data_IF_557385168568
#
_entry.id   IF_557385168568
#
_cell.length_a   1.000
_cell.length_b   1.000
_cell.length_c   1.000
_cell.angle_alpha   90.00
_cell.angle_beta   90.00
_cell.angle_gamma   90.00
#
_symmetry.space_group_name_H-M   'P 1'
#
loop_
_entity.id
_entity.type
_entity.pdbx_description
1 polymer ?
#
# COMPACT_ATOMS: atom_id res chain seq x y z
N UNK A 1 -16.92 -0.35 9.75
CA UNK A 1 -17.71 -0.19 10.36
C UNK A 1 -18.85 -0.06 8.99
N UNK A 2 -18.90 1.12 8.10
CA UNK A 2 -19.87 2.12 7.28
C UNK A 2 -20.20 0.73 6.51
N UNK A 3 -19.24 0.61 5.52
CA UNK A 3 -19.67 -0.67 4.26
C UNK A 3 -19.81 -2.03 4.73
N UNK A 4 -20.10 -2.79 5.91
CA UNK A 4 -20.59 -3.74 6.66
C UNK A 4 -21.83 -3.73 7.12
N UNK A 5 -22.11 -2.40 7.79
CA UNK A 5 -22.74 -2.28 8.19
C UNK A 5 -24.59 -1.90 6.67
N UNK A 6 -23.87 -0.89 6.05
CA UNK A 6 -24.26 -1.01 4.33
C UNK A 6 -24.82 -2.33 3.87
N UNK A 7 -23.84 -3.05 4.00
CA UNK A 7 -24.15 -4.18 3.46
C UNK A 7 -24.98 -5.40 4.19
N UNK A 8 -25.31 -5.14 5.41
CA UNK A 8 -26.62 -6.00 6.14
C UNK A 8 -27.85 -4.74 6.12
N UNK A 9 -27.86 -3.80 6.06
CA UNK A 9 -29.31 -2.90 5.35
C UNK A 9 -29.62 -3.30 4.15
N UNK A 10 -28.60 -3.56 3.12
CA UNK A 10 -29.23 -4.24 1.76
C UNK A 10 -29.75 -5.39 1.74
N UNK A 11 -29.03 -6.26 3.03
CA UNK A 11 -29.09 -8.09 2.78
C UNK A 11 -30.91 -7.77 3.94
N UNK A 12 -30.99 -7.37 4.65
CA UNK A 12 -32.50 -6.96 5.61
C UNK A 12 -33.54 -6.67 4.71
N UNK A 13 -33.31 -5.76 3.69
CA UNK A 13 -34.22 -5.21 2.86
C UNK A 13 -34.31 -5.99 2.02
N UNK A 14 -33.43 -7.07 1.61
CA UNK A 14 -34.06 -7.57 0.52
C UNK A 14 -34.84 -8.97 1.16
N UNK A 15 -34.67 -9.45 2.65
CA UNK A 15 -35.44 -10.62 3.32
C UNK A 15 -36.22 -9.82 3.51
N UNK A 16 -36.65 -8.37 4.21
CA UNK A 16 -38.20 -8.09 4.16
C UNK A 16 -39.06 -8.12 3.18
N UNK A 17 -38.37 -7.93 1.80
CA UNK A 17 -38.93 -8.17 0.03
C UNK A 17 -39.31 -9.81 0.18
N UNK A 18 -38.43 -10.27 0.62
CA UNK A 18 -39.12 -11.69 0.48
C UNK A 18 -40.52 -12.37 1.32
N UNK A 19 -40.12 -11.78 2.66
CA UNK A 19 -41.35 -12.27 3.88
C UNK A 19 -42.58 -11.65 3.74
N UNK A 20 -42.31 -10.38 3.25
CA UNK A 20 -43.59 -9.41 3.40
C UNK A 20 -44.40 -9.60 1.99
N UNK A 21 -43.53 -10.72 0.57
CA UNK A 21 -43.76 -10.38 -0.62
C UNK A 21 -43.83 -9.77 -1.64
N UNK A 22 -43.45 -8.31 -1.24
CA UNK A 22 -43.38 -7.17 -2.17
C UNK A 22 -41.89 -7.30 -2.28
N UNK A 23 -41.86 -8.08 -3.80
CA UNK A 23 -40.27 -8.53 -4.26
C UNK A 23 -40.01 -7.04 -4.85
N UNK A 24 -40.30 -6.27 -5.05
CA UNK A 24 -39.81 -4.91 -5.47
C UNK A 24 -38.88 -4.17 -4.87
N UNK A 25 -38.67 -4.61 -2.93
CA UNK A 25 -37.77 -4.59 -1.97
C UNK A 25 -36.46 -5.28 -2.54
N UNK A 26 -36.58 -6.59 -2.62
CA UNK A 26 -35.27 -7.90 -3.31
C UNK A 26 -35.28 -6.94 -4.24
N UNK A 27 -35.73 -6.77 -5.61
CA UNK A 27 -35.13 -6.83 -7.26
C UNK A 27 -34.68 -5.12 -7.24
N UNK A 28 -34.72 -4.06 -6.83
CA UNK A 28 -34.42 -3.09 -7.00
C UNK A 28 -35.27 -2.08 -8.27
N UNK A 29 -35.65 -3.06 -9.31
CA UNK A 29 -36.61 -2.45 -10.58
C UNK A 29 -37.36 -3.97 -10.72
N UNK A 30 -38.18 -3.57 -11.52
CA UNK A 30 -38.84 -5.04 -11.93
C UNK A 30 -38.26 -5.72 -13.32
N UNK A 31 -36.99 -5.29 -13.99
CA UNK A 31 -36.61 -5.59 -14.98
C UNK A 31 -35.32 -6.57 -14.54
N UNK A 32 -35.50 -6.76 -12.92
CA UNK A 32 -33.81 -7.40 -12.57
C UNK A 32 -34.78 -8.40 -11.86
N UNK A 33 -33.22 -9.25 -11.14
CA UNK A 33 -33.60 -10.91 -10.92
C UNK A 33 -33.83 -10.18 -9.10
N UNK A 34 -34.63 -10.65 -8.19
CA UNK A 34 -34.26 -10.60 -6.79
C UNK A 34 -32.95 -11.31 -6.28
N UNK A 35 -32.33 -10.63 -4.90
CA UNK A 35 -31.47 -11.37 -3.96
C UNK A 35 -31.88 -12.54 -3.51
N UNK A 36 -31.64 -13.94 -3.77
CA UNK A 36 -31.90 -14.49 -3.17
C UNK A 36 -31.68 -14.85 -1.50
N UNK A 37 -32.50 -15.53 -0.75
CA UNK A 37 -32.60 -15.40 0.74
C UNK A 37 -31.12 -15.66 1.48
N UNK A 38 -30.86 -16.42 0.57
CA UNK A 38 -29.62 -17.95 1.05
C UNK A 38 -28.55 -16.58 1.09
N UNK A 39 -28.49 -16.04 -0.05
CA UNK A 39 -27.59 -14.34 -0.26
C UNK A 39 -27.64 -13.78 0.89
N UNK A 40 -28.70 -13.39 1.41
CA UNK A 40 -29.00 -11.90 2.29
C UNK A 40 -28.69 -12.94 3.27
N UNK A 41 -28.61 -14.11 4.11
CA UNK A 41 -28.58 -14.61 4.97
C UNK A 41 -27.00 -14.55 5.64
N UNK A 42 -26.71 -14.83 4.23
CA UNK A 42 -24.87 -15.49 4.05
C UNK A 42 -24.09 -14.03 4.51
N UNK A 43 -24.28 -13.23 3.87
CA UNK A 43 -23.62 -11.34 3.89
C UNK A 43 -23.89 -11.20 5.38
N UNK A 44 -25.12 -11.10 5.82
CA UNK A 44 -25.42 -10.76 7.61
C UNK A 44 -24.27 -11.52 8.38
N UNK A 45 -24.43 -12.90 7.79
CA UNK A 45 -23.60 -13.62 9.06
C UNK A 45 -22.07 -13.19 8.76
N UNK A 46 -21.46 -12.61 7.24
CA UNK A 46 -20.19 -12.21 7.00
C UNK A 46 -20.04 -11.26 7.62
N UNK A 47 -20.90 -9.92 7.29
CA UNK A 47 -20.90 -8.93 7.83
C UNK A 47 -21.00 -8.49 9.16
N UNK A 48 -21.39 -9.41 10.08
CA UNK A 48 -21.63 -9.65 11.36
C UNK A 48 -20.31 -10.13 12.34
N UNK A 49 -20.08 -11.11 11.20
CA UNK A 49 -18.86 -11.76 12.00
C UNK A 49 -17.64 -10.20 11.71
N UNK A 50 -17.46 -10.01 10.62
CA UNK A 50 -16.52 -8.89 10.20
C UNK A 50 -16.62 -7.54 11.21
N UNK A 51 -17.90 -7.39 11.46
CA UNK A 51 -17.83 -6.18 12.63
C UNK A 51 -17.46 -6.48 14.01
N UNK A 52 -18.25 -7.59 14.57
CA UNK A 52 -17.58 -8.05 15.90
C UNK A 52 -15.84 -8.39 15.95
N UNK A 53 -15.21 -8.70 14.57
CA UNK A 53 -14.35 -9.12 14.53
C UNK A 53 -13.04 -7.30 14.78
N UNK A 54 -13.38 -6.58 14.08
CA UNK A 54 -13.28 -5.02 14.18
C UNK A 54 -13.63 -4.85 15.33
N UNK A 55 -14.59 -4.78 16.23
CA UNK A 55 -14.63 -4.50 17.70
C UNK A 55 -14.14 -4.79 19.07
N UNK A 56 -13.57 -6.15 18.53
CA UNK A 56 -13.48 -6.64 19.67
C UNK A 56 -12.04 -7.68 19.63
N UNK A 57 -11.03 -6.82 18.72
CA UNK A 57 -9.96 -7.80 18.35
C UNK A 57 -9.07 -8.34 19.33
N UNK A 58 -8.75 -9.65 18.90
CA UNK A 58 -7.65 -10.36 20.01
C UNK A 58 -8.35 -10.94 21.49
N UNK A 59 -9.90 -11.02 21.02
CA UNK A 59 -10.61 -11.81 22.56
C UNK A 59 -10.87 -13.02 21.74
N UNK A 60 -10.43 -14.19 22.36
CA UNK A 60 -10.25 -15.58 22.47
C UNK A 60 -11.90 -16.08 21.18
N UNK A 61 -12.96 -15.55 22.98
CA UNK A 61 -13.89 -16.19 22.30
C UNK A 61 -14.90 -15.92 20.90
N UNK A 62 -14.25 -14.40 21.02
CA UNK A 62 -15.08 -13.80 19.58
C UNK A 62 -14.00 -13.97 18.37
N UNK A 63 -12.99 -14.64 18.52
CA UNK A 63 -12.19 -15.18 17.44
C UNK A 63 -12.97 -16.60 16.96
N UNK A 64 -13.12 -17.64 18.05
CA UNK A 64 -13.79 -18.70 17.62
C UNK A 64 -14.79 -18.61 16.90
N UNK A 65 -16.20 -17.58 17.35
CA UNK A 65 -17.49 -17.07 16.85
C UNK A 65 -16.93 -16.58 15.38
N UNK A 66 -16.20 -15.24 15.52
CA UNK A 66 -15.71 -15.33 14.08
C UNK A 66 -15.23 -16.13 13.10
N UNK A 67 -14.37 -16.98 13.46
CA UNK A 67 -14.22 -18.21 12.54
C UNK A 67 -15.20 -19.40 11.97
N UNK A 68 -15.85 -19.48 13.40
CA UNK A 68 -16.89 -20.37 12.88
C UNK A 68 -18.16 -19.80 12.00
N UNK A 69 -18.73 -18.87 12.01
CA UNK A 69 -19.44 -17.91 11.35
C UNK A 69 -18.95 -18.27 9.47
N UNK A 70 -17.48 -17.98 9.22
CA UNK A 70 -16.66 -17.38 8.22
C UNK A 70 -16.70 -19.12 7.64
N UNK A 71 -16.20 -20.21 8.66
CA UNK A 71 -16.45 -21.45 7.88
C UNK A 71 -17.78 -21.95 7.89
N UNK A 72 -19.06 -21.95 8.44
CA UNK A 72 -20.28 -21.59 7.83
C UNK A 72 -20.75 -21.59 6.69
N UNK A 73 -20.69 -20.19 6.70
CA UNK A 73 -20.82 -19.68 5.30
C UNK A 73 -19.81 -19.88 4.21
N UNK A 74 -18.62 -20.57 4.37
CA UNK A 74 -18.13 -20.90 3.45
C UNK A 74 -18.49 -22.53 2.85
N UNK A 75 -18.53 -23.20 3.93
CA UNK A 75 -18.95 -24.62 3.65
C UNK A 75 -20.44 -24.74 2.98
N UNK A 76 -21.38 -23.73 3.11
CA UNK A 76 -22.99 -23.41 2.51
C UNK A 76 -22.68 -22.97 1.55
N UNK A 77 -22.05 -22.44 1.30
CA UNK A 77 -21.73 -21.76 -0.07
C UNK A 77 -21.05 -22.96 -1.31
N UNK A 78 -20.11 -23.64 -0.55
CA UNK A 78 -19.34 -24.05 -1.37
C UNK A 78 -20.04 -25.79 -1.69
N UNK A 79 -21.30 -25.63 -0.79
CA UNK A 79 -22.41 -26.88 -1.07
C UNK A 79 -23.34 -26.46 -1.89
N UNK A 80 -23.46 -25.64 -2.16
CA UNK A 80 -24.12 -25.00 -3.10
C UNK A 80 -23.48 -25.10 -4.88
N UNK A 81 -22.44 -24.19 -4.86
CA UNK A 81 -21.34 -24.12 -5.43
C UNK A 81 -21.06 -25.95 -6.18
N UNK A 82 -20.83 -26.51 -5.57
CA UNK A 82 -21.02 -28.23 -6.02
C UNK A 82 -22.13 -28.59 -6.66
N UNK A 83 -23.47 -27.89 -5.88
CA UNK A 83 -24.62 -28.61 -6.88
C UNK A 83 -25.03 -27.62 -8.05
N UNK A 84 -24.49 -26.91 -7.97
CA UNK A 84 -24.47 -25.99 -9.46
C UNK A 84 -23.67 -27.00 -10.56
N UNK A 85 -22.92 -27.26 -10.11
CA UNK A 85 -21.91 -27.98 -10.90
C UNK A 85 -21.55 -29.32 -11.11
N UNK A 86 -21.86 -29.92 -10.47
CA UNK A 86 -22.70 -31.53 -10.57
C UNK A 86 -23.94 -31.92 -10.97
N UNK A 87 -25.17 -30.95 -10.71
CA UNK A 87 -26.34 -31.12 -10.95
C UNK A 87 -26.93 -32.09 -10.18
N UNK A 88 -25.86 -32.67 -8.62
CA UNK A 88 -26.65 -33.37 -8.16
C UNK A 88 -27.66 -32.64 -6.80
N UNK A 89 -29.05 -33.27 -7.04
CA UNK A 89 -30.33 -32.40 -5.77
C UNK A 89 -29.80 -32.44 -4.01
N UNK A 90 -29.28 -31.50 -3.85
CA UNK A 90 -28.91 -31.24 -2.29
C UNK A 90 -29.97 -30.62 -1.53
N UNK A 91 -30.47 -29.69 -2.42
CA UNK A 91 -31.73 -29.21 -2.45
C UNK A 91 -31.71 -28.35 -1.00
N UNK A 92 -30.41 -27.64 -1.07
CA UNK A 92 -30.32 -27.01 0.38
C UNK A 92 -30.85 -25.92 0.77
N UNK A 93 -31.27 -24.84 -1.12
CA UNK A 93 -31.81 -23.60 -0.82
C UNK A 93 -33.29 -23.62 -0.36
N UNK A 94 -33.90 -25.08 -0.98
CA UNK A 94 -35.45 -25.02 -0.99
C UNK A 94 -35.95 -25.22 0.69
N UNK A 95 -34.90 -25.08 1.62
CA UNK A 95 -35.74 -24.63 2.56
C UNK A 95 -35.90 -23.25 3.02
N UNK A 96 -35.17 -22.55 2.39
CA UNK A 96 -35.32 -21.41 2.29
C UNK A 96 -36.66 -20.35 1.37
N UNK A 97 -36.91 -20.74 0.55
CA UNK A 97 -37.95 -21.08 -0.04
C UNK A 97 -38.71 -22.12 -1.09
N UNK A 98 -40.22 -22.09 -0.52
CA UNK A 98 -40.61 -23.73 -0.59
C UNK A 98 -41.31 -23.11 -2.64
N UNK A 99 -41.24 -22.42 -3.30
CA UNK A 99 -42.42 -21.95 -4.67
C UNK A 99 -41.71 -21.12 -5.67
N UNK A 100 -40.53 -21.61 -6.21
CA UNK A 100 -39.50 -21.34 -6.99
C UNK A 100 -40.31 -20.65 -8.29
N UNK A 101 -41.01 -19.01 -8.32
CA UNK A 101 -41.07 -18.11 -9.14
C UNK A 101 -39.86 -18.66 -10.63
N UNK A 102 -40.43 -18.33 -11.44
CA UNK A 102 -39.74 -18.11 -13.08
C UNK A 102 -39.74 -17.14 -13.36
N UNK A 103 -38.62 -16.29 -14.02
CA UNK A 103 -37.83 -15.18 -14.15
C UNK A 103 -37.42 -15.76 -15.50
N UNK A 104 -37.99 -15.64 -16.77
CA UNK A 104 -37.74 -16.55 -17.90
C UNK A 104 -37.62 -18.17 -18.05
N UNK A 105 -36.33 -18.41 -18.10
CA UNK A 105 -35.85 -19.64 -18.26
C UNK A 105 -35.13 -20.12 -16.56
N UNK A 106 -35.18 -18.62 -15.62
CA UNK A 106 -34.18 -18.68 -14.83
C UNK A 106 -35.44 -19.08 -13.63
N UNK A 107 -34.73 -19.98 -12.46
CA UNK A 107 -35.24 -20.15 -10.91
C UNK A 107 -35.11 -19.12 -9.97
N UNK A 108 -36.08 -18.36 -9.79
CA UNK A 108 -36.01 -16.98 -8.65
C UNK A 108 -35.78 -17.79 -7.32
N UNK A 109 -34.82 -17.39 -6.55
CA UNK A 109 -34.55 -17.33 -5.27
C UNK A 109 -33.57 -18.29 -4.94
N UNK A 110 -32.66 -18.72 -6.00
CA UNK A 110 -31.45 -19.53 -5.76
C UNK A 110 -30.21 -18.32 -5.99
N UNK A 111 -29.23 -18.81 -5.42
CA UNK A 111 -27.97 -18.55 -5.94
C UNK A 111 -27.57 -18.40 -6.69
N UNK A 112 -26.46 -17.59 -7.22
CA UNK A 112 -25.86 -17.70 -8.53
C UNK A 112 -24.33 -18.41 -8.00
N UNK A 113 -23.85 -19.52 -9.46
CA UNK A 113 -22.35 -20.02 -8.92
C UNK A 113 -21.32 -18.70 -8.80
N UNK A 114 -21.38 -17.50 -9.75
CA UNK A 114 -20.37 -16.53 -9.12
C UNK A 114 -20.81 -15.92 -7.78
N UNK A 115 -22.37 -15.69 -7.24
CA UNK A 115 -22.52 -15.36 -5.56
C UNK A 115 -21.69 -16.60 -4.60
N UNK A 116 -21.52 -17.49 -5.34
CA UNK A 116 -21.04 -18.76 -4.06
C UNK A 116 -19.70 -18.51 -4.03
N UNK A 117 -19.11 -18.47 -5.81
CA UNK A 117 -17.55 -18.44 -5.07
C UNK A 117 -17.07 -16.97 -4.65
N UNK A 118 -17.87 -15.89 -4.83
CA UNK A 118 -17.28 -14.55 -3.87
C UNK A 118 -17.78 -14.95 -2.35
N UNK A 119 -18.52 -15.56 -2.05
CA UNK A 119 -18.56 -15.68 -0.84
C UNK A 119 -17.79 -16.69 -0.42
N UNK A 120 -17.45 -17.76 -1.07
CA UNK A 120 -15.86 -18.70 -0.88
C UNK A 120 -15.05 -17.64 -0.66
N UNK A 121 -14.72 -16.82 -1.12
CA UNK A 121 -13.38 -15.73 -1.05
C UNK A 121 -13.53 -14.61 -0.09
N UNK A 122 -14.60 -14.26 0.32
CA UNK A 122 -14.81 -13.36 1.06
C UNK A 122 -14.71 -14.20 2.15
N UNK A 123 -15.48 -15.13 2.61
CA UNK A 123 -14.88 -15.80 3.89
C UNK A 123 -14.18 -16.51 4.19
N UNK A 124 -13.01 -17.08 3.17
CA UNK A 124 -11.62 -17.43 3.54
C UNK A 124 -10.71 -16.01 3.67
N UNK A 125 -11.15 -14.99 3.29
CA UNK A 125 -10.16 -13.25 3.20
C UNK A 125 -10.47 -13.70 5.02
N UNK A 126 -11.68 -13.50 5.33
CA UNK A 126 -11.68 -13.46 6.74
C UNK A 126 -11.60 -14.45 7.75
N UNK A 127 -10.94 -15.74 7.63
CA UNK A 127 -9.90 -17.05 7.75
C UNK A 127 -9.00 -17.17 8.00
N UNK A 128 -8.61 -16.04 7.41
CA UNK A 128 -7.36 -15.56 6.67
C UNK A 128 -6.76 -14.52 8.20
N UNK A 129 -7.61 -13.05 8.33
CA UNK A 129 -7.49 -12.41 8.89
C UNK A 129 -7.84 -12.92 10.35
N UNK A 130 -8.73 -13.71 10.65
CA UNK A 130 -9.19 -14.36 12.36
C UNK A 130 -8.32 -14.96 12.57
N UNK A 131 -7.33 -16.01 11.41
CA UNK A 131 -6.57 -17.17 11.99
C UNK A 131 -5.17 -17.23 12.16
N UNK A 132 -5.12 -15.76 11.29
CA UNK A 132 -3.03 -15.53 11.20
C UNK A 132 -2.97 -14.24 12.56
N UNK A 133 -1.46 -14.40 12.87
CA UNK A 133 -1.31 -13.86 13.72
C UNK A 133 -0.96 -12.22 13.16
N UNK A 134 -1.47 -11.26 14.19
CA UNK A 134 -1.86 -9.75 14.06
C UNK A 134 -0.58 -9.06 12.91
N UNK A 135 0.75 -9.87 12.90
CA UNK A 135 1.78 -9.37 12.33
C UNK A 135 2.41 -9.80 11.01
N UNK A 136 1.43 -10.63 10.64
CA UNK A 136 1.33 -11.92 9.29
C UNK A 136 1.42 -10.85 8.18
N UNK A 137 2.03 -10.29 7.43
CA UNK A 137 1.97 -9.41 6.10
C UNK A 137 1.59 -9.83 5.04
N UNK A 138 2.10 -11.27 4.89
CA UNK A 138 1.55 -12.41 4.10
C UNK A 138 0.18 -12.64 3.82
N UNK A 139 -0.46 -12.82 5.05
CA UNK A 139 -1.92 -13.07 5.63
C UNK A 139 -2.23 -12.25 5.42
N UNK A 140 -2.32 -11.00 5.95
CA UNK A 140 -3.11 -9.79 5.41
C UNK A 140 -3.20 -9.48 4.04
N UNK A 141 -2.35 -9.82 3.23
CA UNK A 141 -1.95 -9.37 1.70
C UNK A 141 -2.71 -9.98 0.89
N UNK A 142 -3.12 -11.80 1.14
CA UNK A 142 -3.75 -12.88 0.77
C UNK A 142 -5.14 -12.44 1.23
N UNK A 143 -5.62 -12.11 1.96
CA UNK A 143 -6.69 -11.68 2.84
C UNK A 143 -7.04 -10.36 1.67
N UNK A 144 -6.55 -9.80 1.69
CA UNK A 144 -6.41 -8.46 0.79
C UNK A 144 -6.51 -8.39 -0.81
N UNK A 145 -5.90 -10.01 -1.12
CA UNK A 145 -6.21 -9.95 -2.46
C UNK A 145 -7.56 -10.40 -2.61
N UNK A 146 -7.72 -11.48 -2.21
CA UNK A 146 -8.90 -12.29 -2.30
C UNK A 146 -10.47 -10.98 -2.08
N UNK A 147 -9.99 -10.84 -0.98
CA UNK A 147 -11.09 -9.66 -1.32
C UNK A 147 -11.21 -8.58 -2.46
N UNK A 148 -10.66 -8.40 -2.74
CA UNK A 148 -10.10 -7.26 -4.36
C UNK A 148 -10.45 -8.08 -5.23
N UNK A 149 -10.50 -9.60 -5.52
CA UNK A 149 -11.23 -10.60 -6.68
C UNK A 149 -12.61 -10.14 -6.66
N UNK A 150 -12.87 -9.86 -5.47
CA UNK A 150 -14.50 -9.70 -5.06
C UNK A 150 -15.14 -8.49 -5.59
N UNK A 151 -13.99 -7.61 -4.84
CA UNK A 151 -15.09 -6.37 -5.33
C UNK A 151 -14.63 -6.38 -6.95
N UNK A 152 -13.32 -6.56 -8.19
CA UNK A 152 -13.82 -6.66 -9.03
C UNK A 152 -14.43 -7.18 -9.91
N UNK A 153 -14.80 -8.32 -9.25
CA UNK A 153 -16.18 -9.21 -9.83
C UNK A 153 -17.60 -8.56 -9.59
N UNK A 154 -17.50 -8.10 -8.24
CA UNK A 154 -18.81 -7.37 -8.02
C UNK A 154 -18.83 -5.94 -8.51
N UNK A 155 -18.11 -5.17 -9.41
CA UNK A 155 -17.36 -3.85 -10.18
C UNK A 155 -18.19 -4.41 -11.55
N UNK A 156 -17.44 -5.16 -11.97
CA UNK A 156 -18.25 -5.96 -13.39
C UNK A 156 -19.63 -6.05 -13.34
N UNK A 157 -20.27 -6.83 -12.37
CA UNK A 157 -21.69 -6.95 -12.23
C UNK A 157 -22.66 -5.44 -12.43
N UNK A 158 -21.85 -4.46 -11.22
CA UNK A 158 -22.39 -3.43 -11.33
C UNK A 158 -22.34 -2.53 -12.57
N UNK A 159 -21.53 -2.77 -13.01
CA UNK A 159 -21.06 -1.60 -14.79
C UNK A 159 -22.15 -2.50 -15.88
N UNK A 160 -22.61 -3.91 -15.80
CA UNK A 160 -23.18 -4.36 -16.48
C UNK A 160 -24.81 -4.04 -16.69
N UNK A 161 -25.38 -4.34 -15.02
CA UNK A 161 -26.76 -3.57 -14.98
C UNK A 161 -26.60 -1.74 -15.23
N UNK A 162 -25.34 -1.13 -15.20
CA UNK A 162 -25.69 0.32 -15.56
C UNK A 162 -25.52 0.64 -16.68
N UNK A 163 -24.70 -0.50 -17.88
CA UNK A 163 -24.75 -0.52 -18.98
C UNK A 163 -25.65 -1.25 -19.89
N UNK A 164 -26.86 -1.86 -19.14
CA UNK A 164 -28.06 -2.36 -19.74
C UNK A 164 -27.40 -4.00 -20.41
N UNK A 165 -26.41 -3.85 -20.42
CA UNK A 165 -26.23 -5.01 -20.66
C UNK A 165 -25.78 -6.08 -19.84
N UNK A 166 -26.91 -7.11 -19.19
CA UNK A 166 -27.14 -8.35 -18.42
C UNK A 166 -26.02 -8.98 -18.78
N UNK A 167 -25.03 -8.78 -18.05
CA UNK A 167 -23.97 -9.90 -18.40
C UNK A 167 -24.81 -11.46 -17.63
N UNK A 168 -24.70 -12.58 -18.47
CA UNK A 168 -24.87 -13.77 -18.65
C UNK A 168 -26.75 -13.79 -18.57
N UNK A 169 -27.23 -12.44 -18.59
CA UNK A 169 -28.68 -13.59 -19.14
C UNK A 169 -28.77 -13.54 -20.12
N UNK A 170 -30.20 -14.46 -20.54
CA UNK A 170 -30.45 -15.37 -21.82
C UNK A 170 -29.66 -16.35 -21.75
N UNK A 171 -28.29 -16.81 -20.93
CA UNK A 171 -28.19 -18.25 -20.56
C UNK A 171 -28.88 -18.97 -19.77
N UNK A 172 -28.38 -20.28 -19.48
CA UNK A 172 -28.78 -21.16 -18.66
C UNK A 172 -28.62 -21.02 -16.93
N UNK A 173 -28.03 -20.16 -17.00
CA UNK A 173 -26.97 -19.97 -15.99
C UNK A 173 -27.30 -18.55 -15.12
N UNK A 174 -28.01 -19.13 -13.70
CA UNK A 174 -28.27 -17.68 -12.69
C UNK A 174 -27.51 -16.77 -12.82
N UNK A 175 -28.05 -15.48 -13.15
CA UNK A 175 -26.95 -14.40 -13.14
C UNK A 175 -26.95 -13.44 -11.54
N UNK A 176 -25.98 -12.79 -11.19
CA UNK A 176 -26.00 -12.06 -10.03
C UNK A 176 -26.67 -11.04 -9.67
N UNK A 177 -27.65 -10.72 -8.94
CA UNK A 177 -28.34 -9.86 -8.56
C UNK A 177 -27.82 -8.60 -8.45
N UNK A 178 -28.30 -7.27 -8.79
CA UNK A 178 -27.18 -5.69 -9.07
C UNK A 178 -27.50 -5.73 -7.35
N UNK A 179 -28.38 -5.35 -6.63
CA UNK A 179 -28.27 -5.56 -4.78
C UNK A 179 -27.52 -6.38 -4.53
N UNK A 180 -27.52 -7.47 -4.87
CA UNK A 180 -25.93 -8.60 -4.31
C UNK A 180 -24.70 -7.72 -4.86
N UNK A 181 -24.19 -7.61 -6.06
CA UNK A 181 -23.44 -6.97 -6.71
C UNK A 181 -23.12 -5.74 -5.92
N UNK A 182 -23.50 -4.79 -5.38
CA UNK A 182 -23.70 -3.77 -4.82
C UNK A 182 -23.01 -4.18 -3.37
N UNK A 183 -24.02 -4.95 -2.91
CA UNK A 183 -23.81 -5.51 -1.49
C UNK A 183 -21.93 -6.32 -1.65
N UNK A 184 -21.69 -6.76 -1.98
CA UNK A 184 -20.12 -7.56 -2.65
C UNK A 184 -19.38 -6.17 -2.86
N UNK A 185 -19.48 -5.09 -3.20
CA UNK A 185 -18.74 -4.01 -3.69
C UNK A 185 -18.26 -3.59 -1.83
N UNK A 186 -19.48 -3.36 -1.72
CA UNK A 186 -19.11 -2.90 0.07
C UNK A 186 -18.61 -3.68 0.93
N UNK A 187 -18.51 -4.68 0.64
CA UNK A 187 -18.04 -5.67 1.85
C UNK A 187 -16.57 -6.22 1.29
N UNK A 188 -16.37 -6.27 -0.07
CA UNK A 188 -15.05 -6.56 -0.48
C UNK A 188 -14.26 -5.12 0.01
N UNK A 189 -14.60 -4.19 0.08
CA UNK A 189 -13.93 -2.71 -0.32
C UNK A 189 -13.79 -2.60 1.85
N UNK A 190 -14.36 -3.06 2.38
CA UNK A 190 -14.92 -3.06 3.61
C UNK A 190 -13.55 -4.16 4.53
N UNK A 191 -13.25 -5.55 3.71
CA UNK A 191 -12.35 -6.51 3.67
C UNK A 191 -10.97 -5.71 3.79
N UNK A 192 -10.80 -5.22 2.32
CA UNK A 192 -9.29 -4.30 1.75
C UNK A 192 -9.02 -3.54 2.94
N UNK A 193 -10.30 -2.85 3.29
CA UNK A 193 -9.88 -1.68 4.12
C UNK A 193 -9.31 -1.95 5.89
N UNK A 194 -10.27 -3.39 5.81
CA UNK A 194 -9.83 -4.23 7.67
C UNK A 194 -8.60 -4.46 7.50
N UNK A 195 -8.31 -5.37 6.08
CA UNK A 195 -6.94 -6.02 6.34
C UNK A 195 -5.72 -5.21 6.68
N UNK A 196 -5.91 -3.95 6.00
CA UNK A 196 -4.95 -2.64 6.99
C UNK A 196 -3.35 -2.24 6.17
N UNK A 197 -2.87 -1.39 6.83
CA UNK A 197 -1.94 -1.10 5.43
C UNK A 197 -0.69 -1.56 5.74
N UNK A 198 -0.44 -2.63 6.47
CA UNK A 198 -0.25 -4.39 6.59
C UNK A 198 -0.11 -4.99 5.21
N UNK A 199 -1.48 -5.12 4.74
CA UNK A 199 -1.50 -5.33 3.27
C UNK A 199 -0.39 -5.06 2.21
N UNK A 200 0.44 -5.64 1.23
CA UNK A 200 0.49 -5.03 0.22
C UNK A 200 -0.43 -3.77 -0.90
N UNK A 201 -1.91 -4.19 -0.59
CA UNK A 201 -2.48 -3.21 -1.52
C UNK A 201 -3.04 -2.32 -0.78
N UNK A 202 -3.12 -2.18 0.71
CA UNK A 202 -3.32 -1.30 1.46
C UNK A 202 -2.56 0.02 1.19
N UNK A 203 -1.25 -0.33 1.37
CA UNK A 203 0.37 0.35 1.84
C UNK A 203 0.45 0.67 0.10
N UNK A 204 -0.35 0.29 -0.91
CA UNK A 204 -0.20 1.60 -1.99
C UNK A 204 -0.90 2.43 -1.85
N UNK A 205 -1.92 2.45 -1.29
CA UNK A 205 -2.74 3.49 -1.11
C UNK A 205 -3.10 4.42 0.41
N UNK A 206 -1.78 3.69 1.41
CA UNK A 206 -1.50 4.07 2.68
C UNK A 206 -0.16 4.59 3.23
N UNK A 207 -0.19 6.12 3.37
CA UNK A 207 0.82 6.79 3.93
C UNK A 207 1.14 7.75 3.20
N UNK A 208 2.21 9.04 3.89
CA UNK A 208 3.00 9.65 3.27
C UNK A 208 3.99 9.31 1.86
N UNK A 209 3.93 8.25 1.46
CA UNK A 209 4.84 8.30 0.28
C UNK A 209 4.28 8.96 -1.05
N UNK A 210 5.30 9.41 -1.55
CA UNK A 210 5.06 9.88 -2.86
C UNK A 210 4.01 8.75 -3.69
N UNK A 211 4.26 7.21 -3.75
CA UNK A 211 3.62 6.54 -4.68
C UNK A 211 2.14 6.43 -4.07
N UNK A 212 1.67 6.31 -2.89
CA UNK A 212 0.90 6.27 -2.02
C UNK A 212 -0.19 7.95 -2.64
N UNK A 213 0.33 8.79 -2.70
CA UNK A 213 0.23 10.02 -3.03
C UNK A 213 -0.83 10.11 -4.55
N UNK A 214 0.19 9.60 -5.54
CA UNK A 214 0.23 9.38 -6.77
C UNK A 214 -0.71 8.11 -6.97
N UNK A 215 -0.91 7.15 -6.42
CA UNK A 215 -1.91 6.19 -6.71
C UNK A 215 -3.69 7.12 -5.61
N UNK A 216 -3.79 7.35 -5.20
CA UNK A 216 -5.07 7.97 -4.79
C UNK A 216 -5.30 9.23 -5.20
N UNK A 217 -4.68 9.69 -6.00
CA UNK A 217 -5.02 10.67 -6.65
C UNK A 217 -5.07 10.61 -8.38
N UNK A 218 -4.47 9.46 -8.85
CA UNK A 218 -4.57 8.91 -10.47
C UNK A 218 -5.89 7.18 -10.82
N UNK A 219 -5.30 6.76 -9.84
CA UNK A 219 -6.66 5.81 -9.73
C UNK A 219 -7.85 5.96 -9.85
N UNK A 220 -8.36 7.09 -8.89
CA UNK A 220 -9.86 7.21 -8.85
C UNK A 220 -10.25 7.89 -10.10
N UNK A 221 -9.03 8.74 -11.01
CA UNK A 221 -9.38 9.38 -11.96
C UNK A 221 -9.75 8.53 -13.18
N UNK A 222 -8.68 7.35 -13.47
CA UNK A 222 -8.84 6.58 -14.26
C UNK A 222 -9.97 6.12 -14.78
N UNK A 223 -10.44 5.30 -13.17
CA UNK A 223 -11.27 4.32 -12.52
C UNK A 223 -12.45 4.66 -13.20
N UNK A 224 -12.50 6.26 -12.83
CA UNK A 224 -13.97 6.96 -13.06
C UNK A 224 -14.12 7.11 -14.51
N UNK A 225 -13.39 7.78 -15.48
CA UNK A 225 -12.84 8.37 -16.85
C UNK A 225 -13.80 6.82 -17.54
N UNK A 226 -13.16 5.94 -17.41
CA UNK A 226 -13.43 4.63 -18.09
C UNK A 226 -14.73 4.18 -17.59
N UNK A 227 -15.31 4.28 -16.22
CA UNK A 227 -16.79 4.15 -16.29
C UNK A 227 -17.81 4.95 -17.16
N UNK A 228 -17.24 6.43 -16.60
CA UNK A 228 -18.16 7.84 -17.63
C UNK A 228 -17.82 7.24 -19.36
N UNK A 229 -17.40 7.01 -19.56
CA UNK A 229 -16.98 7.13 -20.90
C UNK A 229 -17.52 5.59 -21.45
N UNK A 230 -17.59 4.11 -20.90
CA UNK A 230 -18.63 3.44 -21.20
C UNK A 230 -20.06 3.94 -21.07
N UNK A 231 -20.62 4.86 -20.06
CA UNK A 231 -21.93 4.97 -19.63
C UNK A 231 -22.39 5.59 -20.49
N UNK A 232 -21.44 6.83 -21.09
CA UNK A 232 -21.61 8.08 -22.47
C UNK A 232 -22.19 6.95 -23.13
N UNK A 233 -20.77 6.22 -23.59
CA UNK A 233 -20.70 5.62 -25.13
C UNK A 233 -22.71 4.89 -25.24
N UNK A 234 -22.52 3.83 -24.08
CA UNK A 234 -23.84 3.17 -24.09
C UNK A 234 -24.87 3.55 -24.41
N UNK A 235 -25.27 4.88 -23.49
CA UNK A 235 -26.50 5.67 -23.00
C UNK A 235 -27.07 6.44 -23.37
N UNK A 236 -26.05 7.41 -24.05
CA UNK A 236 -25.98 9.08 -24.92
C UNK A 236 -25.44 8.99 -26.41
N UNK A 237 -25.20 8.16 -26.39
CA UNK A 237 -24.58 8.08 -28.51
C UNK A 237 -24.93 6.54 -28.81
N UNK A 238 -25.63 5.94 -28.06
CA UNK A 238 -25.72 4.18 -28.99
C UNK A 238 -26.50 4.39 -29.80
N UNK A 239 -27.47 5.18 -30.27
CA UNK A 239 -28.46 5.32 -31.69
C UNK A 239 -28.65 6.59 -32.29
N UNK A 240 -27.22 7.74 -31.64
CA UNK A 240 -27.51 8.64 -33.06
C UNK A 240 -25.81 8.71 -33.42
N UNK A 241 -25.09 8.48 -33.17
CA UNK A 241 -23.22 8.84 -33.61
C UNK A 241 -22.97 7.46 -33.84
N UNK A 242 -22.22 7.23 -35.13
CA UNK A 242 -21.15 6.04 -35.17
C UNK A 242 -20.69 5.73 -33.89
N UNK A 243 -20.82 4.21 -33.45
CA UNK A 243 -19.90 3.52 -31.94
C UNK A 243 -18.27 4.30 -32.51
N UNK A 244 -18.02 3.78 -33.30
CA UNK A 244 -16.31 3.81 -33.50
C UNK A 244 -15.44 5.51 -33.01
N UNK A 245 -16.53 6.26 -34.02
CA UNK A 245 -16.68 7.65 -33.65
C UNK A 245 -16.70 8.39 -32.17
N UNK A 246 -17.77 7.25 -31.50
CA UNK A 246 -17.73 8.25 -29.83
C UNK A 246 -17.11 7.58 -29.58
N UNK A 247 -16.56 6.49 -29.72
CA UNK A 247 -15.27 6.04 -28.78
C UNK A 247 -14.15 6.39 -28.82
N UNK A 248 -13.73 6.60 -30.22
CA UNK A 248 -12.34 7.72 -30.59
C UNK A 248 -12.58 9.21 -29.81
N UNK A 249 -13.32 9.53 -29.89
CA UNK A 249 -13.36 11.42 -29.41
C UNK A 249 -13.35 10.87 -27.89
N UNK A 250 -14.17 9.85 -27.10
CA UNK A 250 -14.09 9.92 -25.69
C UNK A 250 -12.77 9.47 -25.23
N UNK A 251 -12.24 8.35 -26.24
CA UNK A 251 -10.82 8.54 -25.64
C UNK A 251 -9.89 9.37 -25.69
N UNK A 252 -9.89 9.82 -26.74
CA UNK A 252 -8.58 11.58 -27.05
C UNK A 252 -9.14 12.27 -25.71
N UNK A 253 -10.49 12.67 -25.35
CA UNK A 253 -10.78 13.66 -24.34
C UNK A 253 -10.48 12.91 -23.03
N UNK A 254 -10.67 11.63 -22.94
CA UNK A 254 -10.01 10.77 -21.50
C UNK A 254 -8.19 10.96 -21.41
N UNK A 255 -7.48 10.60 -22.56
CA UNK A 255 -6.37 10.98 -22.42
C UNK A 255 -5.68 12.46 -22.26
N UNK A 256 -6.63 13.59 -23.05
CA UNK A 256 -6.51 14.65 -22.52
C UNK A 256 -6.49 15.01 -20.68
N UNK A 257 -7.74 14.68 -20.37
CA UNK A 257 -7.93 15.02 -19.31
C UNK A 257 -6.91 14.36 -18.22
N UNK A 258 -6.66 13.27 -18.56
CA UNK A 258 -5.27 11.91 -17.50
C UNK A 258 -4.15 12.94 -17.43
N UNK A 259 -3.83 13.18 -19.00
CA UNK A 259 -2.38 13.97 -19.10
C UNK A 259 -2.78 15.31 -18.29
N UNK A 260 -3.36 16.26 -17.92
CA UNK A 260 -3.66 17.94 -17.04
C UNK A 260 -3.83 17.18 -15.85
N UNK A 261 -4.37 15.96 -15.23
CA UNK A 261 -4.26 15.64 -14.17
C UNK A 261 -3.22 15.69 -13.37
N UNK A 262 -2.21 14.63 -14.47
CA UNK A 262 -0.91 13.85 -13.95
C UNK A 262 0.20 14.78 -14.02
N UNK A 263 0.01 16.10 -15.25
CA UNK A 263 1.13 17.12 -15.03
C UNK A 263 0.88 18.33 -13.91
N UNK A 264 -0.46 18.28 -13.48
CA UNK A 264 -0.88 18.78 -12.06
C UNK A 264 -0.31 18.94 -10.58
N UNK A 265 -0.28 16.96 -10.76
CA UNK A 265 -0.02 16.56 -9.22
C UNK A 265 1.79 16.40 -9.70
N UNK A 266 1.88 16.53 -11.06
CA UNK A 266 3.97 15.74 -10.97
C UNK A 266 3.98 17.41 -10.81
N UNK A 267 3.70 18.58 -10.97
CA UNK A 267 4.72 19.90 -10.56
C UNK A 267 4.40 19.82 -9.01
N UNK A 268 3.09 19.56 -8.44
CA UNK A 268 2.82 19.74 -6.86
C UNK A 268 4.01 18.69 -6.13
N UNK A 269 4.26 17.51 -6.80
CA UNK A 269 4.95 16.30 -5.96
C UNK A 269 6.40 16.91 -6.13
N UNK A 270 7.40 17.52 -7.41
CA UNK A 270 8.14 18.07 -8.19
C UNK A 270 8.42 19.01 -6.75
N UNK A 271 7.79 19.71 -6.08
CA UNK A 271 7.99 21.07 -5.46
C UNK A 271 8.28 20.37 -4.46
N UNK A 272 7.44 19.28 -3.33
CA UNK A 272 8.33 18.79 -2.33
C UNK A 272 9.42 17.54 -1.86
N UNK A 273 9.71 17.15 -3.31
CA UNK A 273 10.77 16.76 -3.66
C UNK A 273 11.91 17.27 -3.58
N UNK A 274 12.09 18.82 -4.39
CA UNK A 274 13.19 19.85 -4.90
C UNK A 274 13.41 19.53 -3.04
N UNK A 275 12.42 20.51 -2.22
CA UNK A 275 12.48 21.31 -1.36
C UNK A 275 12.92 20.05 0.02
N UNK A 276 12.50 18.65 -0.15
CA UNK A 276 13.26 17.92 0.89
C UNK A 276 14.74 17.39 0.62
N UNK A 277 15.24 17.40 -0.88
CA UNK A 277 15.84 17.27 -1.50
C UNK A 277 17.14 19.00 -1.00
N UNK A 278 17.26 19.84 -1.11
CA UNK A 278 17.32 20.81 -0.67
C UNK A 278 17.69 21.25 0.80
N UNK A 279 16.75 20.43 1.89
CA UNK A 279 17.07 20.39 3.21
C UNK A 279 18.05 19.24 3.56
N UNK A 280 17.55 18.69 2.89
CA UNK A 280 18.95 16.98 2.85
C UNK A 280 20.33 17.58 2.69
N UNK A 281 20.02 18.12 1.10
CA UNK A 281 21.87 19.14 1.22
C UNK A 281 22.03 19.99 1.57
N UNK A 282 21.54 20.93 2.27
CA UNK A 282 21.87 22.04 3.17
C UNK A 282 22.36 20.92 5.04
N UNK A 283 21.55 20.24 4.99
CA UNK A 283 22.34 19.59 6.83
C UNK A 283 23.37 18.67 6.24
N UNK A 284 23.32 17.79 5.13
CA UNK A 284 24.71 17.44 4.66
C UNK A 284 25.75 18.32 4.75
N UNK A 285 26.12 19.80 4.07
CA UNK A 285 26.57 20.51 4.00
C UNK A 285 26.88 21.34 5.64
N UNK A 286 26.20 21.18 6.30
CA UNK A 286 26.78 21.95 7.94
C UNK A 286 27.28 20.76 8.60
N UNK A 287 27.11 19.46 8.39
CA UNK A 287 27.37 18.58 8.58
C UNK A 287 28.69 18.63 7.76
N UNK A 288 29.15 18.61 7.02
CA UNK A 288 30.54 18.34 6.66
C UNK A 288 31.09 19.69 6.69
N UNK A 289 30.57 21.13 7.17
CA UNK A 289 31.54 22.31 7.71
C UNK A 289 31.60 22.32 9.04
N UNK A 290 30.87 21.23 10.32
CA UNK A 290 30.66 20.73 11.42
C UNK A 290 32.52 20.38 11.36
N UNK A 291 32.41 19.07 11.03
CA UNK A 291 33.38 17.89 10.55
C UNK A 291 34.58 19.02 10.41
N UNK A 292 34.58 19.52 9.31
CA UNK A 292 35.78 20.36 8.52
C UNK A 292 36.38 21.25 9.85
N UNK A 293 35.30 21.71 10.87
CA UNK A 293 35.89 22.69 11.74
C UNK A 293 36.19 21.92 12.91
N UNK A 294 36.30 20.87 13.34
CA UNK A 294 36.58 20.22 14.50
C UNK A 294 38.00 19.51 14.10
N UNK A 295 38.23 19.15 12.61
CA UNK A 295 39.53 18.94 11.78
C UNK A 295 40.32 19.62 12.43
N UNK A 296 40.00 21.63 11.95
CA UNK A 296 40.60 22.52 12.03
C UNK A 296 41.39 22.85 13.18
N UNK A 297 40.22 22.94 14.35
CA UNK A 297 40.58 22.81 15.77
C UNK A 297 41.34 21.35 16.37
N UNK A 298 41.20 20.08 15.94
CA UNK A 298 42.25 19.47 15.79
C UNK A 298 43.68 19.34 15.71
N UNK A 299 43.65 20.46 14.71
CA UNK A 299 45.15 20.55 13.92
C UNK A 299 45.63 21.40 14.94
N UNK A 300 45.03 22.88 15.83
CA UNK A 300 45.53 23.40 16.41
C UNK A 300 46.45 22.98 17.46
N UNK A 301 47.65 22.85 18.00
CA UNK A 301 48.84 22.64 18.98
C UNK A 301 48.95 24.07 19.77
N UNK A 302 48.41 23.90 20.77
CA UNK A 302 48.45 25.30 21.61
C UNK A 302 50.22 25.25 22.14
N UNK A 303 51.02 25.88 21.66
CA UNK A 303 52.44 26.09 22.06
C UNK A 303 52.64 27.21 22.74
N UNK A 304 53.34 27.15 24.19
CA UNK A 304 53.52 28.14 24.83
C UNK A 304 54.78 28.95 24.15
N UNK A 305 54.26 30.39 24.25
CA UNK A 305 55.10 31.98 23.51
C UNK A 305 56.52 32.06 23.91
N UNK A 306 56.86 31.52 25.16
CA UNK A 306 58.21 31.69 25.72
C UNK A 306 58.95 30.25 25.63
N UNK A 307 58.49 28.92 26.31
CA UNK A 307 59.75 27.96 26.47
C UNK A 307 59.18 26.83 24.94
N UNK A 308 58.00 27.18 23.84
CA UNK A 308 57.68 26.32 22.72
C UNK A 308 57.01 25.10 23.57
N UNK A 309 56.67 25.09 24.77
CA UNK A 309 56.11 23.11 25.08
C UNK A 309 54.95 23.18 24.13
N UNK A 310 54.05 22.31 24.03
CA UNK A 310 53.04 22.18 23.60
C UNK A 310 52.02 21.74 24.63
N UNK A 311 50.85 22.54 24.97
CA UNK A 311 49.50 21.99 26.05
C UNK A 311 49.32 20.71 25.38
N UNK A 312 48.75 19.76 26.34
CA UNK A 312 47.53 18.50 26.32
C UNK A 312 46.38 18.37 26.56
N UNK A 313 45.88 17.59 26.02
CA UNK A 313 44.21 17.82 26.48
C UNK A 313 44.10 17.68 28.04
N UNK A 314 44.92 17.28 28.73
CA UNK A 314 44.93 17.36 30.09
C UNK A 314 45.24 18.48 31.38
N UNK A 315 45.83 19.26 30.09
CA UNK A 315 46.40 20.50 30.61
C UNK A 315 48.05 20.78 31.18
N UNK A 316 48.57 19.74 31.15
CA UNK A 316 50.05 19.66 30.98
C UNK A 316 51.01 19.94 29.93
N UNK A 317 52.36 20.69 30.04
CA UNK A 317 53.06 21.25 29.17
C UNK A 317 54.13 19.99 28.39
N UNK A 318 53.99 19.24 27.54
CA UNK A 318 55.00 18.82 27.45
C UNK A 318 56.23 19.54 26.07
N UNK A 319 57.35 18.81 26.04
CA UNK A 319 58.45 19.25 24.94
C UNK A 319 58.09 18.67 23.78
N UNK A 320 58.11 19.54 23.02
CA UNK A 320 57.54 19.46 21.22
C UNK A 320 57.77 18.30 20.52
N UNK A 321 58.60 17.48 20.84
CA UNK A 321 59.78 16.31 20.67
C UNK A 321 58.79 15.31 20.95
N UNK A 322 58.62 15.06 22.48
CA UNK A 322 58.00 14.33 23.33
C UNK A 322 56.78 14.05 22.96
N UNK A 323 55.78 14.93 22.63
CA UNK A 323 54.48 15.46 22.27
C UNK A 323 54.19 14.96 20.20
N UNK A 324 54.97 15.09 19.72
CA UNK A 324 54.41 15.04 18.29
C UNK A 324 55.15 12.87 18.23
N UNK A 325 56.23 12.63 18.85
CA UNK A 325 56.56 11.42 18.66
C UNK A 325 55.21 10.35 19.54
N UNK A 326 54.50 10.87 20.51
CA UNK A 326 53.48 10.09 20.80
C UNK A 326 52.54 10.27 20.50
N UNK A 327 52.16 11.40 19.30
CA UNK A 327 50.87 11.16 18.62
C UNK A 327 50.67 11.02 17.10
N UNK A 328 51.56 11.31 16.03
CA UNK A 328 51.97 11.36 14.56
C UNK A 328 52.58 10.12 14.76
N UNK A 329 53.71 9.72 15.65
CA UNK A 329 54.46 8.11 15.15
C UNK A 329 55.97 8.82 14.31
N UNK A 330 56.26 10.08 14.58
CA UNK A 330 57.43 10.16 14.11
C UNK A 330 58.60 10.36 15.16
N UNK A 331 59.54 9.81 14.13
CA UNK A 331 60.52 9.67 15.07
C UNK A 331 61.70 11.56 15.05
N UNK A 332 62.78 11.51 15.81
CA UNK A 332 63.09 12.97 15.82
C UNK A 332 64.79 12.26 15.61
N UNK A 333 65.74 12.55 15.18
CA UNK A 333 67.14 12.70 15.25
C UNK A 333 67.47 14.11 15.29
N UNK A 334 68.61 13.77 16.09
CA UNK A 334 68.94 15.39 16.82
C UNK A 334 71.11 15.53 15.72
N UNK A 335 70.92 16.63 15.15
CA UNK A 335 71.96 17.30 14.74
C UNK A 335 71.70 18.55 14.64
N UNK A 336 73.19 19.19 14.44
CA UNK A 336 72.87 20.82 14.61
C UNK A 336 73.55 21.23 13.09
N UNK A 337 72.38 22.40 13.21
CA UNK A 337 72.36 23.12 11.96
C UNK A 337 73.55 23.91 11.49
N UNK A 338 74.31 24.18 10.79
CA UNK A 338 75.25 24.86 9.91
C UNK A 338 75.78 26.02 11.21
N UNK A 339 74.11 26.87 11.18
CA UNK A 339 74.55 27.91 12.13
C UNK A 339 74.40 27.74 13.72
N UNK A 340 73.94 26.71 14.23
CA UNK A 340 74.44 26.32 15.22
C UNK A 340 75.81 25.84 15.66
N UNK A 341 76.30 25.27 14.45
CA UNK A 341 77.40 24.55 14.71
C UNK A 341 78.70 25.35 14.87
N UNK A 342 78.22 26.49 14.31
CA UNK A 342 79.60 27.90 14.12
C UNK A 342 79.02 28.55 15.40
N UNK A 343 78.45 28.86 15.74
CA UNK A 343 78.40 28.99 16.88
C UNK A 343 78.82 28.50 18.57
N UNK A 344 78.52 27.78 18.66
CA UNK A 344 78.61 26.67 19.80
C UNK A 344 80.34 26.25 19.59
N UNK A 345 80.17 25.46 18.22
CA UNK A 345 81.50 24.89 17.82
C UNK A 345 82.58 25.78 16.88
N UNK A 346 82.64 27.18 17.34
CA UNK A 346 83.33 28.07 15.73
C UNK A 346 84.82 27.35 15.68
N UNK A 347 85.56 26.84 16.67
CA UNK A 347 87.05 26.00 16.45
C UNK A 347 86.70 24.61 15.36
N UNK A 348 85.42 23.96 15.53
CA UNK A 348 85.48 23.25 14.64
C UNK A 348 85.19 23.54 13.39
N UNK A 349 83.81 24.01 13.32
CA UNK A 349 83.99 24.61 12.01
C UNK A 349 84.82 24.84 11.15
N UNK A 350 85.61 25.74 12.16
CA UNK A 350 86.78 26.20 11.63
C UNK A 350 87.68 25.72 10.88
N UNK A 351 88.15 24.27 11.77
CA UNK A 351 89.25 23.46 11.46
C UNK A 351 88.43 22.08 10.24
N UNK A 352 86.97 22.11 10.21
CA UNK A 352 86.85 21.19 9.33
C UNK A 352 86.94 22.18 8.01
N UNK A 353 86.69 23.40 7.62
CA UNK A 353 86.50 24.17 6.72
C UNK A 353 88.11 24.64 6.61
N UNK A 354 89.32 24.20 7.55
CA UNK A 354 90.97 23.89 6.96
C UNK A 354 91.30 22.82 6.90
N UNK A 355 90.59 21.34 6.88
CA UNK A 355 90.08 20.33 5.95
C UNK A 355 89.90 20.24 4.86
N UNK A 356 88.83 20.57 4.49
CA UNK A 356 88.28 20.66 3.09
C UNK A 356 88.97 21.64 1.94
N UNK A 357 89.51 22.68 2.71
CA UNK A 357 90.93 23.44 2.15
C UNK A 357 92.04 23.10 1.69
N UNK A 358 92.31 21.69 2.20
CA UNK A 358 94.01 21.23 2.63
C UNK A 358 94.01 19.60 1.55
N UNK A 359 92.67 19.11 1.67
CA UNK A 359 92.98 17.66 0.41
C UNK A 359 92.72 18.18 -0.70
N UNK A 360 93.55 19.48 -1.51
CA UNK A 360 93.90 19.71 -3.14
C UNK A 360 95.16 20.15 -3.53
N UNK A 361 95.88 19.70 -2.48
CA UNK A 361 97.46 19.97 -3.40
C UNK A 361 98.71 18.39 -2.80
N UNK A 362 98.71 17.40 -2.64
CA UNK A 362 99.92 17.12 -3.75
C UNK A 362 99.33 15.96 -3.97
#
# INVERSE_FOLDING_TARGET
MVCFTATIVISLIALIGWTTGFLVLSRTSERFIPMAPSTALSFIGLSGALLLHRAYPARPPVNVVVRGAALAVMLFCLSIAVEISTGLPLGIEKIFYRSPQMFGTVALGRMSLITASCFIASGMSLLLMASLPADSRRGKSMAAGLALVVVLVAAVHVLGYSYGTLVLYGGKIIPMALNTAVAFLFLGIGQVVLAGPQSWLSRQFAGASTRALLMRSFVPVTIMMIIINGWIGTTIFAHVVNPALTVSLLSVLSIFVVLLVSSKIAIVIGERIDRAEEELSRTNHELKDALATIKTLQGILPICSSCKKIRDEKGHWNQIELYISEHSGAEFSHGLCPECLVKLYPSYYNADKKKQGGEGGE
#
